data_IF_553583541047
#
_entry.id   IF_553583541047
#
_cell.length_a   1.000
_cell.length_b   1.000
_cell.length_c   1.000
_cell.angle_alpha   90.00
_cell.angle_beta   90.00
_cell.angle_gamma   90.00
#
_symmetry.space_group_name_H-M   'P 1'
#
loop_
_entity.id
_entity.type
_entity.pdbx_description
1 polymer ?
#
# COMPACT_ATOMS: atom_id res chain seq x y z
N UNK A 1 -32.63 1.31 25.32
CA UNK A 1 -31.30 1.69 24.99
C UNK A 1 -30.28 1.19 23.54
N UNK A 2 -30.42 2.38 22.18
CA UNK A 2 -29.49 2.03 21.69
C UNK A 2 -28.09 1.93 21.63
N UNK A 3 -27.93 0.87 21.41
CA UNK A 3 -26.04 0.26 21.65
C UNK A 3 -25.40 0.83 20.45
N UNK A 4 -25.00 1.74 20.32
CA UNK A 4 -23.76 2.33 19.01
C UNK A 4 -22.69 1.51 18.95
N UNK A 5 -22.84 -0.18 18.27
CA UNK A 5 -21.61 -0.34 17.84
C UNK A 5 -20.51 0.48 17.26
N UNK A 6 -19.24 0.78 18.50
CA UNK A 6 -18.11 1.55 17.75
C UNK A 6 -17.51 0.04 16.65
N UNK A 7 -17.17 1.24 15.59
CA UNK A 7 -16.62 -0.41 14.23
C UNK A 7 -15.33 0.31 13.89
N UNK A 8 -13.90 -0.12 14.00
CA UNK A 8 -12.89 0.57 13.82
C UNK A 8 -12.88 -0.03 11.78
N UNK A 9 -13.06 0.92 11.33
CA UNK A 9 -12.52 0.84 9.71
C UNK A 9 -11.38 0.92 9.08
N UNK A 10 -10.54 1.42 9.86
CA UNK A 10 -9.33 1.45 9.15
C UNK A 10 -8.56 2.68 10.02
N UNK A 11 -7.47 3.07 9.59
CA UNK A 11 -6.09 3.60 10.06
C UNK A 11 -5.26 4.17 9.34
N UNK A 12 -4.11 4.79 9.70
CA UNK A 12 -2.78 5.62 9.60
C UNK A 12 -1.90 4.63 9.65
N UNK A 13 -0.99 4.45 9.01
CA UNK A 13 0.59 3.44 8.95
C UNK A 13 1.08 4.86 9.24
N UNK A 14 2.34 5.09 9.64
CA UNK A 14 3.98 5.38 9.13
C UNK A 14 4.83 3.96 9.10
N UNK A 15 5.22 4.70 7.92
CA UNK A 15 6.55 4.13 7.34
C UNK A 15 7.49 4.49 7.09
N UNK A 16 8.22 4.44 8.12
CA UNK A 16 9.59 5.37 8.87
C UNK A 16 10.57 5.01 7.77
N UNK A 17 10.95 4.25 6.82
CA UNK A 17 12.08 3.82 5.86
C UNK A 17 11.54 4.38 4.36
N UNK A 18 9.87 4.17 4.35
CA UNK A 18 9.67 5.27 2.80
C UNK A 18 9.76 6.85 3.27
N UNK A 19 10.83 7.22 3.08
CA UNK A 19 11.86 8.75 3.00
C UNK A 19 11.60 9.18 1.81
N UNK A 20 11.77 10.30 2.19
CA UNK A 20 11.95 11.40 1.08
C UNK A 20 13.58 11.45 0.67
N UNK A 21 14.65 10.73 1.16
CA UNK A 21 15.75 10.44 1.33
C UNK A 21 16.26 10.01 0.26
N UNK A 22 15.79 8.76 0.28
CA UNK A 22 15.97 7.38 -0.77
C UNK A 22 15.85 7.63 -1.89
N UNK A 23 16.37 7.21 -2.57
CA UNK A 23 16.43 7.38 -4.35
C UNK A 23 15.08 6.92 -4.95
N UNK A 24 14.01 7.82 -5.92
CA UNK A 24 13.32 7.26 -6.50
C UNK A 24 12.99 5.72 -6.54
N UNK A 25 13.77 5.50 -7.37
CA UNK A 25 13.63 3.82 -7.85
C UNK A 25 13.41 3.00 -6.59
N UNK A 26 14.59 3.58 -5.57
CA UNK A 26 13.67 2.78 -4.28
C UNK A 26 12.86 2.98 -3.61
N UNK A 27 12.17 4.19 -3.86
CA UNK A 27 10.65 4.29 -3.38
C UNK A 27 9.43 4.03 -3.71
N UNK A 28 10.02 3.56 -5.08
CA UNK A 28 9.13 2.91 -6.12
C UNK A 28 8.77 1.21 -5.54
N UNK A 29 9.51 1.02 -5.86
CA UNK A 29 10.00 -0.82 -5.38
C UNK A 29 9.40 -1.08 -3.75
N UNK A 30 9.59 -0.04 -3.14
CA UNK A 30 9.62 0.06 -1.47
C UNK A 30 7.95 0.35 -1.43
N UNK A 31 7.17 1.01 -2.20
CA UNK A 31 6.10 1.54 -1.67
C UNK A 31 5.09 -0.10 -2.93
N UNK A 32 5.52 -0.73 -3.59
CA UNK A 32 5.05 -2.19 -4.31
C UNK A 32 5.09 -3.44 -3.04
N UNK A 33 6.57 -3.10 -2.71
CA UNK A 33 6.52 -4.18 -1.39
C UNK A 33 5.75 -3.85 -0.18
N UNK A 34 5.53 -2.31 0.31
CA UNK A 34 4.66 -2.29 1.37
C UNK A 34 3.15 -2.61 0.77
N UNK A 35 2.60 -2.14 -0.39
CA UNK A 35 1.16 -2.27 -0.76
C UNK A 35 1.07 -4.31 -0.22
N UNK A 36 1.98 -4.83 -1.10
CA UNK A 36 1.99 -5.96 -0.82
C UNK A 36 1.59 -6.60 0.28
N UNK A 37 2.54 -6.01 0.96
CA UNK A 37 2.69 -6.19 3.00
C UNK A 37 1.42 -6.23 3.45
N UNK A 38 0.94 -4.61 2.98
CA UNK A 38 -0.64 -4.86 3.61
C UNK A 38 -1.79 -5.70 3.15
N UNK A 39 -2.04 -5.73 1.93
CA UNK A 39 -3.09 -7.25 1.28
C UNK A 39 -2.54 -8.09 1.91
N UNK A 40 -1.85 -8.86 2.06
CA UNK A 40 -1.51 -9.93 3.35
C UNK A 40 -1.88 -9.74 4.89
N UNK A 41 -2.03 -8.56 5.14
CA UNK A 41 -2.44 -8.30 6.12
C UNK A 41 -3.58 -7.58 6.47
N UNK A 42 -4.67 -7.98 5.08
CA UNK A 42 -5.80 -7.62 4.81
C UNK A 42 -6.06 -6.04 5.23
N UNK A 43 -5.04 -5.25 4.67
CA UNK A 43 -5.44 -3.76 4.49
C UNK A 43 -4.92 -3.23 2.99
N UNK A 44 -6.11 -2.78 2.90
CA UNK A 44 -6.06 -1.98 1.41
C UNK A 44 -5.28 -0.68 1.78
N UNK A 45 -4.59 0.07 0.38
CA UNK A 45 -3.85 1.59 1.16
C UNK A 45 -4.96 2.56 0.46
N UNK A 46 -5.50 3.56 1.03
CA UNK A 46 -6.07 4.67 0.39
C UNK A 46 -5.54 5.69 -0.27
N UNK A 47 -4.49 5.87 0.39
CA UNK A 47 -3.77 7.16 0.33
C UNK A 47 -2.79 6.71 0.84
N UNK A 48 -1.34 7.43 0.15
CA UNK A 48 -0.19 7.76 0.50
C UNK A 48 0.17 8.91 0.78
N UNK A 49 0.70 9.50 1.81
CA UNK A 49 1.39 10.84 1.69
C UNK A 49 2.45 10.95 1.30
N UNK A 50 2.78 12.57 0.88
CA UNK A 50 3.82 12.46 0.09
C UNK A 50 5.12 12.04 1.02
N UNK A 51 6.10 11.32 0.60
CA UNK A 51 7.12 10.95 1.41
C UNK A 51 7.84 12.18 2.36
N UNK A 52 8.14 11.91 3.19
CA UNK A 52 9.33 12.74 4.28
C UNK A 52 10.19 12.76 5.29
N UNK A 53 11.25 13.67 5.93
CA UNK A 53 12.08 13.01 5.92
C UNK A 53 12.09 11.54 7.31
N UNK A 54 10.81 12.06 7.91
CA UNK A 54 10.72 10.56 9.07
C UNK A 54 9.49 9.81 8.72
N UNK A 55 9.49 9.68 7.01
CA UNK A 55 9.23 8.27 6.49
C UNK A 55 7.86 8.81 5.60
N UNK A 56 6.99 7.92 5.24
CA UNK A 56 5.45 7.72 4.77
C UNK A 56 4.44 7.62 5.47
N UNK A 57 3.01 8.38 5.70
CA UNK A 57 2.12 8.41 6.34
C UNK A 57 1.29 7.42 5.08
N UNK A 58 0.76 6.14 5.41
CA UNK A 58 -1.01 5.74 4.44
C UNK A 58 -1.97 5.62 5.05
N UNK A 59 -3.21 6.09 4.43
CA UNK A 59 -4.46 5.92 5.40
C UNK A 59 -5.19 4.61 4.73
N UNK A 60 -5.59 3.65 5.27
CA UNK A 60 -5.98 2.06 4.67
C UNK A 60 -6.83 2.06 5.78
N UNK A 61 -8.18 1.38 4.78
CA UNK A 61 -8.99 0.65 5.55
C UNK A 61 -8.71 -0.97 5.66
N UNK A 62 -9.91 -1.47 6.26
CA UNK A 62 -10.24 -3.11 6.25
C UNK A 62 -11.03 -3.07 5.08
N UNK A 63 -10.58 -4.37 4.61
CA UNK A 63 -11.76 -4.23 3.28
C UNK A 63 -12.92 -5.00 3.98
N UNK A 64 -14.47 -4.67 3.23
CA UNK A 64 -15.44 -5.15 3.81
C UNK A 64 -16.08 -5.95 2.59
N UNK A 65 -15.36 -6.59 1.25
CA UNK A 65 -15.61 -7.44 0.82
C UNK A 65 -14.29 -7.97 -0.15
N UNK A 66 -14.44 -9.12 -0.82
CA UNK A 66 -13.26 -9.75 -1.38
C UNK A 66 -12.86 -8.87 -2.32
N UNK A 67 -14.04 -8.09 -2.88
CA UNK A 67 -13.68 -7.65 -3.93
C UNK A 67 -12.98 -5.99 -4.22
N UNK A 68 -12.79 -5.44 -2.81
CA UNK A 68 -12.11 -4.66 -2.58
C UNK A 68 -10.94 -4.60 -2.29
N UNK A 69 -10.52 -6.21 -1.94
CA UNK A 69 -9.00 -6.57 -2.04
C UNK A 69 -8.79 -6.87 -3.38
N UNK A 70 -9.43 -7.53 -4.25
CA UNK A 70 -9.22 -7.93 -4.97
C UNK A 70 -8.98 -6.54 -6.28
N UNK A 71 -9.65 -5.59 -6.35
CA UNK A 71 -9.57 -4.48 -6.71
C UNK A 71 -8.08 -3.54 -6.55
N UNK A 72 -7.38 -4.14 -5.19
CA UNK A 72 -6.68 -3.63 -4.59
C UNK A 72 -5.42 -3.91 -5.10
N UNK A 73 -5.46 -5.29 -5.04
CA UNK A 73 -4.60 -6.27 -5.40
C UNK A 73 -4.71 -5.96 -7.16
N UNK A 74 -5.30 -5.67 -8.16
CA UNK A 74 -5.09 -5.41 -9.56
C UNK A 74 -4.65 -4.02 -9.36
N UNK A 75 -5.09 -3.01 -8.87
CA UNK A 75 -4.09 -1.63 -8.56
C UNK A 75 -2.56 -1.86 -8.63
N UNK A 76 -2.38 -2.77 -7.86
CA UNK A 76 -0.99 -3.17 -7.36
C UNK A 76 -0.43 -3.53 -8.37
N UNK A 77 -0.69 -4.45 -9.15
CA UNK A 77 -0.46 -5.02 -10.37
C UNK A 77 0.11 -4.23 -11.67
N UNK A 78 -0.95 -3.35 -11.49
CA UNK A 78 -0.54 -2.22 -12.75
C UNK A 78 0.40 -1.30 -12.37
N UNK A 79 0.49 -0.85 -10.87
CA UNK A 79 1.16 0.05 -10.11
C UNK A 79 3.31 -1.34 -10.60
N UNK A 80 3.23 -1.76 -10.62
CA UNK A 80 4.68 -2.99 -10.54
C UNK A 80 4.69 -2.71 -12.10
N UNK A 81 3.74 -2.76 -13.05
CA UNK A 81 3.79 -2.60 -14.80
C UNK A 81 4.31 -0.84 -14.68
N UNK A 82 3.61 -0.08 -14.48
CA UNK A 82 4.68 1.36 -14.49
C UNK A 82 5.94 1.47 -13.78
N UNK A 83 6.00 0.56 -12.85
CA UNK A 83 7.27 0.97 -11.98
C UNK A 83 8.45 0.22 -13.04
N UNK A 84 8.07 -1.12 -13.52
CA UNK A 84 8.79 -1.83 -14.19
C UNK A 84 9.01 -1.25 -15.54
N UNK A 85 8.08 -0.66 -16.45
CA UNK A 85 8.48 0.44 -17.61
C UNK A 85 9.85 1.73 -17.06
N UNK A 86 9.50 2.19 -15.85
CA UNK A 86 9.92 3.52 -15.48
C UNK A 86 11.57 2.95 -15.31
N UNK A 87 11.54 1.78 -14.59
CA UNK A 87 13.08 2.03 -14.17
C UNK A 87 13.63 1.09 -14.72
N UNK A 88 13.44 -0.18 -15.89
CA UNK A 88 13.61 -1.31 -16.30
C UNK A 88 13.59 -2.24 -15.08
N UNK A 89 13.17 -2.52 -14.94
CA UNK A 89 13.09 -3.68 -13.89
C UNK A 89 11.88 -4.74 -14.36
N UNK A 90 11.91 -5.98 -13.51
CA UNK A 90 11.48 -7.05 -14.06
C UNK A 90 10.64 -8.16 -12.66
N UNK A 91 10.06 -6.91 -11.63
CA UNK A 91 9.31 -7.30 -10.60
C UNK A 91 7.59 -8.00 -10.98
N UNK A 92 7.81 -9.12 -10.22
CA UNK A 92 6.17 -9.74 -10.03
C UNK A 92 6.11 -10.16 -8.87
N UNK A 93 4.60 -10.66 -8.99
CA UNK A 93 4.53 -11.17 -7.28
C UNK A 93 4.55 -12.49 -7.31
N UNK A 94 5.01 -13.34 -6.85
CA UNK A 94 5.29 -14.84 -6.47
C UNK A 94 3.92 -15.51 -5.99
N UNK A 95 3.36 -16.54 -6.95
CA UNK A 95 2.54 -17.25 -6.61
C UNK A 95 3.18 -18.02 -6.12
N UNK A 96 2.42 -18.37 -4.45
CA UNK A 96 2.71 -19.69 -3.60
C UNK A 96 1.59 -20.40 -4.00
#
# INVERSE_FOLDING_TARGET
MNNHKIKVVGGTILYDKLTSLSDEKMRDVAKAHIWLQMLKDIQVPVKWSRPYKHGTKIKFNFPQSQKEWDDSLAELKGYIVTVNEKHDLDMSIGEN
#
